data_IF_060348661540
#
_entry.id   IF_060348661540
#
_cell.length_a   1.000
_cell.length_b   1.000
_cell.length_c   1.000
_cell.angle_alpha   90.00
_cell.angle_beta   90.00
_cell.angle_gamma   90.00
#
_symmetry.space_group_name_H-M   'P 1'
#
loop_
_entity.id
_entity.type
_entity.pdbx_description
1 polymer ?
#
# COMPACT_ATOMS: atom_id res chain seq x y z
N UNK A 1 -41.33 30.41 -31.63
CA UNK A 1 -40.37 30.03 -31.65
C UNK A 1 -39.53 30.49 -30.22
N UNK A 2 -39.35 28.74 -29.23
CA UNK A 2 -38.92 28.63 -28.30
C UNK A 2 -37.45 29.18 -27.66
N UNK A 3 -37.81 29.27 -26.56
CA UNK A 3 -36.82 29.17 -25.41
C UNK A 3 -35.87 27.97 -25.60
N UNK A 4 -35.03 28.05 -25.93
CA UNK A 4 -34.29 26.50 -25.37
C UNK A 4 -33.07 27.08 -24.06
N UNK A 5 -33.52 26.45 -22.85
CA UNK A 5 -32.87 26.97 -21.57
C UNK A 5 -31.52 25.67 -21.59
N UNK A 6 -30.45 26.50 -21.33
CA UNK A 6 -29.00 26.56 -21.16
C UNK A 6 -28.67 25.21 -19.98
N UNK A 7 -28.30 24.51 -19.99
CA UNK A 7 -27.78 23.32 -18.73
C UNK A 7 -26.43 23.73 -18.09
N UNK A 8 -26.43 24.74 -17.00
CA UNK A 8 -25.88 25.48 -16.65
C UNK A 8 -24.74 24.09 -15.88
N UNK A 9 -23.80 23.93 -16.26
CA UNK A 9 -22.72 22.70 -15.54
C UNK A 9 -22.63 23.34 -14.27
N UNK A 10 -22.95 23.03 -13.07
CA UNK A 10 -22.87 23.73 -12.25
C UNK A 10 -21.29 23.38 -11.22
N UNK A 11 -20.63 24.57 -11.81
CA UNK A 11 -19.77 24.75 -10.31
C UNK A 11 -19.42 23.83 -9.40
N UNK A 12 -18.19 23.13 -9.38
CA UNK A 12 -17.45 22.27 -8.24
C UNK A 12 -16.27 23.15 -8.47
N UNK A 13 -15.95 23.83 -7.07
CA UNK A 13 -14.36 24.66 -6.90
C UNK A 13 -13.56 23.77 -7.37
N UNK A 14 -12.61 23.48 -8.26
CA UNK A 14 -11.41 23.35 -7.66
C UNK A 14 -10.39 23.14 -6.30
N UNK A 15 -10.91 22.01 -5.82
CA UNK A 15 -10.45 21.57 -4.27
C UNK A 15 -8.83 22.65 -4.51
N UNK A 16 -8.73 23.99 -3.54
CA UNK A 16 -7.87 24.47 -3.64
C UNK A 16 -6.74 23.66 -3.57
N UNK A 17 -5.49 24.20 -3.92
CA UNK A 17 -4.38 23.36 -3.66
C UNK A 17 -3.56 23.14 -2.22
N UNK A 18 -4.50 24.07 -0.64
CA UNK A 18 -4.52 24.08 -0.16
C UNK A 18 -5.01 22.93 0.43
N UNK A 19 -5.94 22.54 0.29
CA UNK A 19 -7.20 21.46 0.73
C UNK A 19 -6.55 20.12 0.35
N UNK A 20 -5.97 19.71 -1.20
CA UNK A 20 -5.10 18.48 -1.32
C UNK A 20 -3.75 18.54 -0.15
N UNK A 21 -3.21 19.74 0.36
CA UNK A 21 -1.85 20.00 0.90
C UNK A 21 -2.08 19.36 2.58
N UNK A 22 -3.61 19.63 3.39
CA UNK A 22 -4.19 19.32 4.29
C UNK A 22 -4.94 18.37 4.73
N UNK A 23 -5.47 17.25 3.62
CA UNK A 23 -5.62 16.15 3.42
C UNK A 23 -4.18 15.09 3.51
N UNK A 24 -3.40 15.68 2.39
CA UNK A 24 -1.83 14.69 2.94
C UNK A 24 -1.36 14.88 4.30
N UNK A 25 -1.61 16.09 4.89
CA UNK A 25 -1.15 16.49 6.30
C UNK A 25 -2.22 15.32 7.46
N UNK A 26 -3.51 15.18 7.28
CA UNK A 26 -4.04 14.79 8.17
C UNK A 26 -3.95 13.21 7.88
N UNK A 27 -3.61 12.59 6.78
CA UNK A 27 -3.71 10.86 6.36
C UNK A 27 -2.09 10.79 7.06
N UNK A 28 -0.75 11.61 7.09
CA UNK A 28 0.22 11.28 7.88
C UNK A 28 -0.13 11.44 9.78
N UNK A 29 -1.28 12.08 10.18
CA UNK A 29 -1.46 12.03 11.57
C UNK A 29 -2.28 10.67 12.23
N UNK A 30 -2.93 10.25 11.44
CA UNK A 30 -4.06 9.22 11.54
C UNK A 30 -2.80 8.38 12.10
N UNK A 31 -3.11 7.68 12.94
CA UNK A 31 -2.35 5.94 14.25
C UNK A 31 -3.06 4.93 12.70
N UNK A 32 -2.27 4.58 12.22
CA UNK A 32 -1.92 3.51 11.23
C UNK A 32 -3.43 2.46 12.18
N UNK A 33 -4.43 2.49 11.67
CA UNK A 33 -5.37 1.09 11.26
C UNK A 33 -4.73 0.94 10.31
N UNK A 34 -4.24 -0.83 10.73
CA UNK A 34 -2.45 -1.30 10.24
C UNK A 34 -3.06 -1.25 9.02
N UNK A 35 -2.34 -0.67 8.28
CA UNK A 35 -2.01 -0.70 6.76
C UNK A 35 -1.86 -1.77 5.96
N UNK A 36 -2.84 -1.98 5.08
CA UNK A 36 -2.45 -3.70 4.48
C UNK A 36 -0.50 -3.88 4.46
N UNK A 37 -0.45 -3.12 4.33
CA UNK A 37 1.54 -3.06 4.22
C UNK A 37 1.69 -3.66 5.08
N UNK A 38 1.71 -2.84 6.78
CA UNK A 38 1.89 -2.92 7.56
C UNK A 38 1.49 -4.39 8.27
N UNK A 39 0.82 -4.67 8.05
CA UNK A 39 -0.23 -5.83 8.23
C UNK A 39 1.01 -7.33 7.28
N UNK A 40 1.04 -6.61 6.13
CA UNK A 40 2.15 -7.55 5.54
C UNK A 40 3.40 -7.73 5.78
N UNK A 41 3.87 -7.07 6.53
CA UNK A 41 5.10 -6.86 7.43
C UNK A 41 5.41 -7.52 7.88
N UNK A 42 4.43 -7.37 9.28
CA UNK A 42 4.70 -7.95 10.62
C UNK A 42 4.03 -9.42 10.70
N UNK A 43 3.11 -10.04 9.34
CA UNK A 43 2.92 -11.47 9.17
C UNK A 43 3.91 -11.79 8.96
N UNK A 44 5.36 -11.40 7.79
CA UNK A 44 6.07 -11.74 6.71
C UNK A 44 7.54 -12.25 7.65
N UNK A 45 7.31 -10.87 8.75
CA UNK A 45 8.79 -11.02 10.35
C UNK A 45 8.57 -12.21 11.30
N UNK A 46 6.94 -11.96 11.15
CA UNK A 46 6.25 -13.31 12.20
C UNK A 46 7.16 -14.77 11.78
N UNK A 47 6.57 -14.62 10.57
CA UNK A 47 6.90 -15.90 9.60
C UNK A 47 8.34 -16.58 9.75
N UNK A 48 9.35 -15.40 9.68
CA UNK A 48 10.53 -15.61 9.49
C UNK A 48 11.69 -15.97 11.30
N UNK A 49 11.38 -15.38 11.66
CA UNK A 49 11.29 -15.19 12.87
C UNK A 49 10.78 -16.77 13.88
N UNK A 50 9.83 -17.53 13.29
CA UNK A 50 9.23 -18.29 13.57
C UNK A 50 9.73 -19.63 13.42
N UNK A 51 10.24 -19.46 11.85
CA UNK A 51 11.14 -20.64 11.17
C UNK A 51 9.83 -20.84 9.96
N UNK A 52 9.04 -20.34 9.76
CA UNK A 52 7.57 -20.77 8.58
C UNK A 52 7.86 -20.38 7.56
N UNK A 53 8.71 -19.26 7.48
CA UNK A 53 9.25 -18.78 6.51
C UNK A 53 10.90 -19.30 6.96
N UNK A 54 11.33 -20.49 5.98
CA UNK A 54 12.69 -20.86 6.29
C UNK A 54 13.82 -19.89 5.61
N UNK A 55 14.51 -19.30 6.48
CA UNK A 55 15.88 -18.53 5.89
C UNK A 55 16.40 -19.09 4.23
N UNK A 56 16.93 -18.16 3.80
CA UNK A 56 17.67 -18.77 2.19
C UNK A 56 16.32 -19.27 1.43
N UNK A 57 15.39 -19.58 1.87
CA UNK A 57 14.19 -19.65 0.84
C UNK A 57 13.26 -18.58 -0.02
N UNK A 58 13.28 -18.97 -1.16
CA UNK A 58 12.65 -17.85 -1.86
C UNK A 58 11.24 -17.23 -1.29
N UNK A 59 11.30 -16.53 -1.35
CA UNK A 59 9.97 -15.20 -1.17
C UNK A 59 9.35 -14.52 -2.43
N UNK A 60 8.15 -15.43 -3.05
CA UNK A 60 7.69 -15.03 -4.66
C UNK A 60 6.46 -14.11 -4.10
N UNK A 61 6.28 -12.62 -4.26
CA UNK A 61 4.98 -12.08 -4.55
C UNK A 61 3.75 -12.20 -4.09
N UNK A 62 3.45 -13.08 -5.17
CA UNK A 62 2.26 -13.47 -5.80
C UNK A 62 1.87 -15.11 -4.54
N UNK A 63 2.47 -16.05 -4.23
CA UNK A 63 2.29 -16.99 -3.44
C UNK A 63 1.67 -16.36 -2.19
N UNK A 64 2.96 -15.78 -1.70
CA UNK A 64 2.93 -14.69 -0.08
C UNK A 64 1.27 -13.57 -0.21
N UNK A 65 1.06 -13.39 -1.43
CA UNK A 65 -0.03 -12.46 -1.34
C UNK A 65 -1.26 -12.95 -1.22
N UNK A 66 -1.26 -14.26 -1.46
CA UNK A 66 -2.95 -15.32 -1.86
C UNK A 66 -2.18 -15.89 -0.39
N UNK A 67 -0.93 -16.41 0.32
CA UNK A 67 -1.21 -17.04 1.72
C UNK A 67 -1.68 -16.14 2.58
N UNK A 68 -1.15 -14.45 2.74
CA UNK A 68 -1.63 -13.29 3.29
C UNK A 68 -3.20 -13.19 3.41
N UNK A 69 -3.63 -13.34 2.20
CA UNK A 69 -5.09 -12.69 1.79
C UNK A 69 -4.83 -11.42 1.49
N UNK A 70 -3.72 -11.07 0.87
CA UNK A 70 -3.24 -9.46 0.65
C UNK A 70 -2.97 -9.40 -0.86
N UNK A 71 -2.89 -8.43 -1.16
CA UNK A 71 -2.82 -7.54 -2.84
C UNK A 71 -1.21 -7.45 -2.61
N UNK A 72 -0.99 -7.46 -3.90
CA UNK A 72 0.58 -7.51 -4.50
C UNK A 72 1.51 -6.69 -3.82
N UNK A 73 0.56 -5.02 -3.88
CA UNK A 73 1.38 -3.80 -3.43
C UNK A 73 2.40 -3.71 -2.43
N UNK A 74 0.57 -4.26 -1.12
CA UNK A 74 1.37 -4.05 0.02
C UNK A 74 2.17 -5.33 0.67
N UNK A 75 1.95 -6.17 -0.18
CA UNK A 75 3.50 -7.46 0.08
C UNK A 75 4.78 -6.38 -0.42
N UNK A 76 4.86 -6.47 -1.99
CA UNK A 76 5.66 -5.64 -2.07
C UNK A 76 6.27 -4.68 -1.18
N UNK A 77 5.49 -3.75 -0.99
CA UNK A 77 5.89 -2.68 -0.01
C UNK A 77 6.38 -3.29 1.45
N UNK A 78 6.31 -4.40 1.68
CA UNK A 78 6.19 -4.92 2.83
C UNK A 78 7.80 -5.46 2.78
N UNK A 79 8.25 -6.47 1.42
CA UNK A 79 9.27 -6.83 1.65
C UNK A 79 10.45 -6.16 1.09
N UNK A 80 10.08 -4.99 0.64
CA UNK A 80 11.60 -3.57 0.55
C UNK A 80 11.89 -3.40 1.89
N UNK A 81 10.67 -3.27 2.95
CA UNK A 81 10.99 -2.96 3.97
C UNK A 81 11.44 -3.55 5.12
N UNK A 82 11.42 -4.89 4.78
CA UNK A 82 11.85 -6.38 5.19
C UNK A 82 13.49 -6.38 4.72
N UNK A 83 13.70 -6.00 3.22
CA UNK A 83 14.64 -5.76 3.11
C UNK A 83 16.03 -4.63 3.13
N UNK A 84 15.32 -3.19 3.73
CA UNK A 84 15.96 -1.98 3.95
C UNK A 84 16.65 -3.13 5.60
N UNK A 85 15.41 -3.60 6.17
CA UNK A 85 16.01 -4.04 7.66
C UNK A 85 17.22 -5.12 7.52
N UNK A 86 17.15 -6.27 6.58
CA UNK A 86 18.30 -6.96 6.43
C UNK A 86 17.93 -8.56 6.49
N UNK A 87 16.68 -8.42 6.97
CA UNK A 87 15.12 -9.83 6.85
C UNK A 87 15.63 -10.95 5.61
N UNK A 88 15.23 -9.87 4.39
CA UNK A 88 15.00 -10.42 2.91
C UNK A 88 16.24 -10.18 2.06
N UNK A 89 16.60 -10.75 0.82
CA UNK A 89 17.19 -9.86 -0.08
C UNK A 89 16.94 -10.48 -1.50
N UNK A 90 16.63 -9.03 -2.27
CA UNK A 90 15.82 -9.55 -3.67
C UNK A 90 17.00 -10.17 -4.85
N UNK A 91 16.64 -11.32 -5.16
CA UNK A 91 17.59 -11.48 -6.30
C UNK A 91 16.73 -11.53 -7.87
N UNK A 92 17.37 -10.84 -8.84
CA UNK A 92 17.01 -10.39 -10.18
C UNK A 92 16.71 -11.87 -11.04
N UNK A 93 15.57 -12.15 -11.58
CA UNK A 93 14.86 -13.02 -12.21
C UNK A 93 15.90 -12.57 -13.43
N UNK A 94 17.03 -13.25 -13.82
CA UNK A 94 17.56 -13.03 -15.21
C UNK A 94 17.49 -13.92 -16.10
#
# INVERSE_FOLDING_TARGET
MDAIATTTNGRTAPASDDDFRRLAEQSQRLPPAQSSSQRAHDLILRGILTGVLPNGKRLPEIPLATALGLGRTPVREALMRLEADGFVRSEPRL
#
